data_IF_169893379866
#
_entry.id   IF_169893379866
#
_cell.length_a   1.000
_cell.length_b   1.000
_cell.length_c   1.000
_cell.angle_alpha   90.00
_cell.angle_beta   90.00
_cell.angle_gamma   90.00
#
_symmetry.space_group_name_H-M   'P 1'
#
loop_
_entity.id
_entity.type
_entity.pdbx_description
1 polymer ?
#
# COMPACT_ATOMS: atom_id res chain seq x y z
N UNK A 1 6.73 9.58 0.62
CA UNK A 1 6.39 9.19 1.98
C UNK A 1 6.91 8.18 2.63
N UNK A 2 7.37 6.85 2.49
CA UNK A 2 7.89 5.86 2.87
C UNK A 2 9.25 6.11 3.81
N UNK A 3 9.94 6.20 3.12
CA UNK A 3 11.14 6.93 3.16
C UNK A 3 11.49 7.98 3.60
N UNK A 4 10.77 9.07 3.59
CA UNK A 4 10.68 10.59 4.68
C UNK A 4 10.26 10.30 6.04
N UNK A 5 9.41 9.15 6.14
CA UNK A 5 8.78 8.85 7.59
C UNK A 5 10.17 7.81 8.58
N UNK A 6 10.80 7.17 7.56
CA UNK A 6 12.35 6.29 8.14
C UNK A 6 13.28 7.19 8.02
N UNK A 7 13.39 8.62 7.87
CA UNK A 7 14.41 9.74 7.70
C UNK A 7 13.89 10.49 9.00
N UNK A 8 12.56 10.69 9.39
CA UNK A 8 11.88 11.37 10.30
C UNK A 8 12.25 10.68 11.81
N UNK A 9 11.95 9.21 11.69
CA UNK A 9 12.12 8.32 13.23
C UNK A 9 13.48 7.25 12.83
N UNK A 10 14.70 7.82 12.44
CA UNK A 10 16.08 7.19 12.27
C UNK A 10 16.27 5.88 13.29
N UNK A 11 16.04 6.04 14.72
CA UNK A 11 16.44 5.58 15.52
C UNK A 11 15.23 4.00 15.54
N UNK A 12 14.06 4.82 15.59
CA UNK A 12 12.57 3.13 15.27
C UNK A 12 13.60 2.60 14.02
N UNK A 13 13.91 2.83 12.79
CA UNK A 13 13.92 2.34 11.94
C UNK A 13 15.17 1.11 12.24
N UNK A 14 16.16 1.77 12.86
CA UNK A 14 17.67 1.02 12.82
C UNK A 14 17.02 0.03 14.04
N UNK A 15 16.18 0.39 15.18
CA UNK A 15 15.60 -1.10 15.72
C UNK A 15 15.29 -1.70 15.41
N UNK A 16 14.15 -1.62 14.23
CA UNK A 16 13.48 -2.50 13.60
C UNK A 16 11.85 -2.47 14.18
N UNK A 17 11.97 -1.53 15.04
CA UNK A 17 10.05 -0.85 15.66
C UNK A 17 9.21 -0.29 14.95
N UNK A 18 9.37 -0.18 13.73
CA UNK A 18 9.82 1.48 12.65
C UNK A 18 8.78 0.11 11.71
N UNK A 19 7.43 -0.23 11.00
CA UNK A 19 6.63 -0.69 10.77
C UNK A 19 5.94 0.23 9.14
N UNK A 20 5.73 -0.09 8.54
CA UNK A 20 5.27 0.61 7.13
C UNK A 20 3.55 -0.46 6.31
N UNK A 21 3.02 0.41 6.45
CA UNK A 21 1.61 -0.59 5.93
C UNK A 21 1.61 0.23 4.40
N UNK A 22 1.31 -0.48 3.59
CA UNK A 22 1.45 -0.65 1.98
C UNK A 22 0.04 -1.25 1.49
N UNK A 23 -1.22 0.11 1.47
CA UNK A 23 -2.28 0.18 1.11
C UNK A 23 -2.70 0.61 0.31
N UNK A 24 -2.12 1.20 -0.88
CA UNK A 24 -2.38 1.49 -2.36
C UNK A 24 -3.83 0.92 -2.62
N UNK A 25 -4.76 2.00 -2.88
CA UNK A 25 -6.02 1.93 -3.63
C UNK A 25 -5.77 1.48 -5.05
N UNK A 26 -6.96 0.26 -4.82
CA UNK A 26 -6.78 -0.86 -6.39
C UNK A 26 -7.15 -0.38 -7.64
N UNK A 27 -7.27 0.95 -7.89
CA UNK A 27 -7.21 1.54 -9.28
C UNK A 27 -5.79 2.49 -9.80
N UNK A 28 -4.96 2.10 -8.45
CA UNK A 28 -3.83 2.77 -8.93
C UNK A 28 -2.33 2.02 -8.32
N UNK A 29 -1.47 2.31 -9.12
CA UNK A 29 0.04 1.56 -9.18
C UNK A 29 0.39 2.56 -7.91
N UNK A 30 1.92 1.87 -6.96
CA UNK A 30 2.13 2.47 -6.42
C UNK A 30 3.38 3.69 -6.82
N UNK A 31 4.05 4.89 -6.42
CA UNK A 31 4.45 5.32 -6.92
C UNK A 31 5.70 4.97 -7.64
N UNK A 32 6.50 5.18 -8.68
CA UNK A 32 7.24 4.91 -9.21
C UNK A 32 7.01 3.61 -9.75
N UNK A 33 5.62 3.17 -10.00
CA UNK A 33 5.36 1.83 -10.62
C UNK A 33 4.01 2.45 -11.82
N UNK A 34 3.95 1.28 -12.68
CA UNK A 34 3.56 1.06 -13.79
C UNK A 34 3.65 -0.30 -13.90
N UNK A 35 2.43 -0.89 -15.16
CA UNK A 35 2.53 -1.87 -15.58
C UNK A 35 3.70 -2.35 -16.36
N UNK A 36 4.59 -1.83 -16.90
CA UNK A 36 5.97 -2.50 -17.11
C UNK A 36 7.14 -2.74 -16.10
N UNK A 37 7.10 -1.24 -15.49
CA UNK A 37 8.16 -1.07 -14.20
C UNK A 37 7.53 -2.59 -12.94
N UNK A 38 6.51 -2.92 -12.63
CA UNK A 38 5.97 -4.02 -11.78
C UNK A 38 6.54 -5.21 -12.49
N UNK A 39 6.37 -5.39 -14.05
CA UNK A 39 7.15 -6.49 -14.49
C UNK A 39 8.99 -6.63 -14.55
N UNK A 40 9.26 -5.87 -14.41
CA UNK A 40 10.94 -5.14 -14.55
C UNK A 40 11.26 -6.27 -13.08
N UNK A 41 10.29 -5.09 -11.95
CA UNK A 41 10.14 -5.78 -10.68
C UNK A 41 10.59 -7.21 -10.19
N UNK A 42 8.94 -7.67 -10.91
CA UNK A 42 9.01 -9.00 -10.58
C UNK A 42 10.26 -10.10 -10.98
N UNK A 43 10.93 -9.86 -12.50
CA UNK A 43 11.74 -10.71 -13.32
C UNK A 43 12.69 -10.25 -12.87
N UNK A 44 13.25 -9.07 -11.96
CA UNK A 44 14.50 -8.98 -10.98
C UNK A 44 14.75 -10.21 -9.73
N UNK A 45 13.54 -10.34 -9.32
CA UNK A 45 12.97 -10.87 -8.06
C UNK A 45 12.69 -12.49 -7.97
N UNK A 46 12.09 -12.59 -8.86
CA UNK A 46 11.26 -13.80 -9.09
C UNK A 46 11.03 -14.20 -10.55
N UNK A 47 12.05 -14.68 -11.75
CA UNK A 47 11.59 -14.27 -13.45
C UNK A 47 10.83 -15.59 -13.41
N UNK A 48 10.16 -16.45 -12.73
CA UNK A 48 9.80 -17.65 -13.01
C UNK A 48 8.06 -17.38 -12.07
N UNK A 49 7.85 -16.45 -11.16
CA UNK A 49 6.86 -16.02 -10.72
C UNK A 49 5.41 -16.08 -11.80
N UNK A 50 5.87 -15.09 -12.32
CA UNK A 50 4.93 -14.78 -13.81
C UNK A 50 4.71 -15.78 -14.77
N UNK A 51 5.42 -16.77 -14.81
CA UNK A 51 5.21 -18.17 -15.99
C UNK A 51 4.04 -19.18 -15.01
N UNK A 52 3.79 -19.01 -13.99
CA UNK A 52 2.93 -19.98 -13.54
C UNK A 52 1.40 -19.14 -13.07
N UNK A 53 1.20 -17.85 -13.85
CA UNK A 53 -0.22 -17.25 -13.72
C UNK A 53 -1.45 -18.35 -13.89
N UNK A 54 -2.47 -18.76 -13.88
CA UNK A 54 -3.43 -19.27 -14.13
C UNK A 54 -4.75 -18.50 -14.05
N UNK A 55 -4.80 -17.03 -13.40
CA UNK A 55 -6.24 -16.56 -14.02
C UNK A 55 -5.76 -15.05 -13.36
N UNK A 56 -6.67 -14.24 -14.33
CA UNK A 56 -6.46 -12.66 -14.33
C UNK A 56 -6.33 -11.67 -12.86
N UNK A 57 -7.02 -12.55 -11.93
CA UNK A 57 -6.91 -12.24 -10.52
C UNK A 57 -5.17 -12.05 -9.93
N UNK A 58 -4.78 -13.64 -9.92
CA UNK A 58 -3.37 -13.89 -9.75
C UNK A 58 -2.48 -13.10 -10.04
N UNK A 59 -2.61 -12.41 -11.69
CA UNK A 59 -2.22 -11.97 -12.35
C UNK A 59 -2.04 -10.07 -11.91
N UNK A 60 -3.06 -9.93 -11.70
CA UNK A 60 -3.30 -8.66 -10.99
C UNK A 60 -2.38 -8.58 -9.43
N UNK A 61 -2.76 -9.38 -8.59
CA UNK A 61 -2.05 -9.80 -7.02
C UNK A 61 -0.65 -9.67 -7.58
N UNK A 62 -0.15 -10.33 -8.61
CA UNK A 62 1.52 -10.19 -9.07
C UNK A 62 1.68 -8.83 -9.61
N UNK A 63 1.04 -8.38 -10.35
CA UNK A 63 1.81 -7.18 -11.41
C UNK A 63 0.91 -6.02 -11.07
N UNK A 64 -0.95 -6.32 -10.76
CA UNK A 64 -1.26 -5.37 -11.13
C UNK A 64 -1.56 -4.29 -10.13
N UNK A 65 -2.22 -2.93 -10.02
CA UNK A 65 -3.05 -1.69 -9.34
C UNK A 65 -2.75 -2.65 -7.99
N UNK A 66 -2.90 -1.36 -6.77
CA UNK A 66 -2.92 -1.79 -5.43
C UNK A 66 -2.01 -2.68 -5.00
N UNK A 67 -2.22 -3.08 -3.91
CA UNK A 67 -0.84 -3.96 -3.29
C UNK A 67 -0.81 -5.51 -4.31
N UNK A 68 0.23 -5.31 -4.86
CA UNK A 68 0.64 -6.64 -5.46
C UNK A 68 2.08 -6.48 -4.66
N UNK A 69 2.58 -7.89 -5.04
CA UNK A 69 3.79 -8.67 -5.02
C UNK A 69 4.96 -7.83 -5.69
N UNK A 70 4.84 -7.10 -6.93
CA UNK A 70 5.52 -6.08 -7.61
C UNK A 70 5.93 -4.49 -6.72
N UNK A 71 4.79 -4.00 -6.18
CA UNK A 71 4.78 -3.47 -5.26
C UNK A 71 5.45 -2.95 -3.81
N UNK A 72 5.42 -4.65 -3.54
CA UNK A 72 6.09 -4.80 -2.17
C UNK A 72 7.40 -5.34 -2.30
N UNK A 73 7.84 -5.83 -3.38
CA UNK A 73 9.15 -5.77 -3.97
C UNK A 73 9.99 -3.93 -3.75
N UNK A 74 8.83 -3.59 -4.77
CA UNK A 74 9.96 -2.13 -5.03
C UNK A 74 9.75 -1.43 -3.81
N UNK A 75 9.24 -1.06 -2.68
CA UNK A 75 8.94 -0.85 -1.25
C UNK A 75 10.53 -1.37 -0.78
N UNK A 76 10.38 -2.83 -0.85
CA UNK A 76 11.38 -3.38 0.19
C UNK A 76 12.69 -2.73 -0.44
N UNK A 77 13.13 -2.61 -2.14
CA UNK A 77 14.05 -2.65 -2.95
C UNK A 77 14.34 -1.32 -2.28
N UNK A 78 13.44 0.08 -2.42
CA UNK A 78 13.43 1.72 -2.13
C UNK A 78 14.22 1.80 -0.57
N UNK A 79 13.83 0.62 0.42
CA UNK A 79 14.05 0.80 1.84
C UNK A 79 15.42 0.18 1.67
N UNK A 80 15.59 -0.66 0.89
CA UNK A 80 17.13 -1.76 1.24
C UNK A 80 18.06 -0.63 0.43
N UNK A 81 17.38 0.06 -0.93
CA UNK A 81 18.89 1.20 -1.18
C UNK A 81 18.67 2.53 -0.34
N UNK A 82 18.26 2.99 0.70
CA UNK A 82 18.00 3.98 1.91
C UNK A 82 18.50 3.44 2.93
N UNK A 83 19.53 2.13 3.13
CA UNK A 83 20.25 1.51 4.36
C UNK A 83 19.07 1.20 5.18
N UNK A 84 17.87 1.25 4.87
CA UNK A 84 16.37 0.71 6.21
C UNK A 84 16.16 -0.90 5.96
N UNK A 85 17.29 -1.47 6.32
CA UNK A 85 17.02 -3.29 5.88
C UNK A 85 15.84 -3.45 7.16
N UNK A 86 15.87 -3.09 8.21
CA UNK A 86 15.69 -3.50 9.68
C UNK A 86 13.72 -3.21 9.09
N UNK A 87 13.35 -1.68 8.54
CA UNK A 87 11.96 -1.41 8.85
C UNK A 87 11.10 -2.90 7.83
N UNK A 88 9.76 -3.28 8.63
CA UNK A 88 9.16 -3.68 8.38
C UNK A 88 7.94 -3.38 7.81
N UNK A 89 7.60 -4.79 6.67
CA UNK A 89 5.81 -4.39 5.84
C UNK A 89 4.97 -4.83 6.07
N UNK A 90 3.89 -3.79 6.34
CA UNK A 90 2.46 -4.49 6.73
C UNK A 90 2.19 -4.74 5.04
N UNK A 91 1.55 -5.70 4.55
CA UNK A 91 0.60 -5.70 3.43
C UNK A 91 -0.72 -5.65 3.94
N UNK A 92 -1.56 -5.17 3.37
CA UNK A 92 -3.06 -5.18 3.46
C UNK A 92 -3.80 -4.48 2.40
N UNK A 93 -5.03 -4.10 1.97
CA UNK A 93 -5.85 -4.62 1.22
C UNK A 93 -6.14 -5.41 0.64
N UNK A 94 -7.77 -6.24 0.91
CA UNK A 94 -7.98 -7.14 0.32
C UNK A 94 -7.13 -8.71 0.32
N UNK A 95 -6.34 -8.86 1.40
CA UNK A 95 -5.52 -10.06 1.93
C UNK A 95 -6.79 -11.39 2.72
N UNK A 96 -6.82 -12.23 1.75
CA UNK A 96 -7.54 -13.50 1.96
C UNK A 96 -6.53 -14.62 1.85
N UNK A 97 -7.04 -15.63 2.17
CA UNK A 97 -5.63 -16.98 2.03
C UNK A 97 -5.54 -17.44 0.42
N UNK A 98 -6.04 -17.15 -0.38
CA UNK A 98 -5.59 -17.45 -2.02
C UNK A 98 -4.97 -15.80 -2.37
N UNK A 99 -5.01 -14.51 -2.14
CA UNK A 99 -4.08 -13.94 -2.21
C UNK A 99 -2.69 -13.96 -1.16
N UNK A 100 -2.94 -14.71 -0.36
CA UNK A 100 -1.62 -14.75 1.12
C UNK A 100 -0.91 -16.00 -0.01
N UNK A 101 -1.75 -16.96 -0.49
CA UNK A 101 -0.53 -18.41 -1.04
C UNK A 101 0.08 -17.76 -2.57
N UNK A 102 -0.92 -16.48 -3.49
CA UNK A 102 0.19 -15.92 -4.28
C UNK A 102 1.28 -15.36 -3.98
N UNK A 103 1.29 -14.53 -2.66
CA UNK A 103 2.39 -13.60 -2.51
C UNK A 103 3.56 -14.50 -1.59
N UNK A 104 3.27 -15.69 -0.80
CA UNK A 104 3.83 -16.52 -0.69
C UNK A 104 4.59 -17.31 -2.05
N UNK A 105 3.88 -17.61 -2.87
CA UNK A 105 4.90 -18.62 -4.46
C UNK A 105 5.80 -17.75 -4.68
N UNK A 106 5.19 -16.13 -4.63
CA UNK A 106 6.30 -14.73 -5.17
C UNK A 106 7.22 -14.65 -4.22
N UNK A 107 7.27 -15.23 -3.09
CA UNK A 107 8.11 -14.63 -1.88
C UNK A 107 8.10 -13.41 -1.78
N UNK A 108 7.01 -12.50 -1.73
CA UNK A 108 6.87 -11.37 -1.53
C UNK A 108 7.40 -10.71 0.00
N UNK A 109 8.22 -10.07 0.04
CA UNK A 109 9.20 -9.76 1.52
C UNK A 109 7.32 -8.98 2.17
N UNK A 110 7.45 -9.82 3.20
CA UNK A 110 5.96 -9.59 4.02
C UNK A 110 6.48 -9.83 5.56
N UNK A 111 6.05 -9.17 6.35
CA UNK A 111 6.26 -9.58 7.68
C UNK A 111 5.33 -9.62 8.55
N UNK A 112 4.17 -8.38 8.02
CA UNK A 112 2.82 -8.71 9.09
C UNK A 112 1.86 -8.59 7.45
N UNK A 113 0.50 -9.65 7.55
CA UNK A 113 -0.56 -9.21 6.57
C UNK A 113 -1.70 -8.80 7.56
N UNK A 114 -2.59 -7.55 6.76
CA UNK A 114 -3.46 -6.92 7.81
C UNK A 114 -4.74 -7.17 6.45
N UNK A 115 -5.45 -7.96 7.60
CA UNK A 115 -6.75 -8.85 6.85
C UNK A 115 -8.18 -7.90 7.63
N UNK A 116 -8.55 -7.28 7.12
CA UNK A 116 -9.98 -6.68 7.14
C UNK A 116 -11.36 -7.23 6.58
N UNK A 117 -11.66 -6.93 5.27
CA UNK A 117 -12.75 -7.15 4.17
C UNK A 117 -12.88 -8.83 4.40
N UNK A 118 -12.12 -9.29 5.27
CA UNK A 118 -12.07 -10.95 5.23
C UNK A 118 -12.47 -12.05 6.51
N UNK A 119 -12.67 -10.98 7.45
CA UNK A 119 -13.44 -11.31 8.82
C UNK A 119 -14.97 -11.69 9.17
N UNK A 120 -15.65 -10.98 8.75
CA UNK A 120 -17.13 -10.68 8.93
C UNK A 120 -17.46 -11.26 7.72
N UNK A 121 -18.28 -12.09 7.82
CA UNK A 121 -19.44 -12.83 6.43
C UNK A 121 -20.67 -11.73 6.33
N UNK A 122 -21.02 -10.55 6.96
CA UNK A 122 -21.95 -9.52 6.19
C UNK A 122 -21.49 -8.47 6.57
N UNK A 123 -21.42 -7.59 5.26
CA UNK A 123 -20.31 -6.09 5.53
C UNK A 123 -21.37 -5.12 5.32
N UNK A 124 -22.51 -5.10 4.83
CA UNK A 124 -23.54 -4.69 3.81
C UNK A 124 -24.34 -3.00 5.20
N UNK A 125 -23.66 -3.14 6.71
CA UNK A 125 -24.54 -2.21 7.80
C UNK A 125 -23.27 -1.55 8.25
N UNK A 126 -21.92 -1.21 8.10
CA UNK A 126 -21.15 -0.91 8.63
C UNK A 126 -19.81 -0.25 7.58
N UNK A 127 -20.00 0.15 6.88
CA UNK A 127 -19.42 0.92 5.73
C UNK A 127 -19.06 2.33 6.19
N UNK A 128 -18.28 2.67 7.00
CA UNK A 128 -17.94 4.16 7.54
C UNK A 128 -16.53 4.06 7.42
N UNK A 129 -16.32 5.30 6.61
CA UNK A 129 -14.34 5.90 6.26
C UNK A 129 -14.25 7.14 6.89
N UNK A 130 -13.27 7.16 8.34
CA UNK A 130 -12.73 8.37 8.78
C UNK A 130 -11.79 8.60 8.07
N UNK A 131 -11.57 10.12 7.19
CA UNK A 131 -10.36 10.51 6.33
C UNK A 131 -9.68 11.54 7.24
N UNK A 132 -8.25 11.49 6.93
CA UNK A 132 -7.97 13.02 7.90
C UNK A 132 -7.82 13.86 6.33
N UNK A 133 -8.31 15.27 6.61
CA UNK A 133 -8.91 16.23 5.04
C UNK A 133 -7.64 17.19 5.49
N UNK A 134 -7.38 17.44 6.72
CA UNK A 134 -6.53 18.76 6.63
C UNK A 134 -5.36 18.77 8.12
N UNK A 135 -4.11 19.28 7.79
CA UNK A 135 -3.47 19.14 9.31
C UNK A 135 -3.17 20.84 9.87
N UNK A 136 -3.43 21.53 10.65
CA UNK A 136 -3.28 22.69 11.11
C UNK A 136 -4.06 23.53 10.41
N UNK A 137 -5.29 23.21 9.86
CA UNK A 137 -6.34 23.79 8.61
C UNK A 137 -5.53 24.17 7.43
N UNK A 138 -4.61 23.51 6.87
CA UNK A 138 -3.57 23.31 5.69
C UNK A 138 -4.37 21.70 5.28
N UNK A 139 -5.46 21.82 3.93
CA UNK A 139 -5.86 20.82 3.09
C UNK A 139 -4.90 20.09 2.22
N UNK A 140 -5.01 18.92 3.17
CA UNK A 140 -4.49 17.96 2.48
C UNK A 140 -4.88 16.26 2.85
N UNK A 141 -5.33 15.87 1.65
CA UNK A 141 -5.78 14.38 1.40
C UNK A 141 -5.41 13.01 1.00
N UNK A 142 -5.76 11.61 1.15
CA UNK A 142 -4.90 10.77 0.62
C UNK A 142 -4.72 11.10 -0.83
N UNK A 143 -3.76 10.75 -1.67
CA UNK A 143 -3.82 10.62 -3.05
C UNK A 143 -5.27 9.65 -3.87
N UNK A 144 -6.23 9.78 -4.07
CA UNK A 144 -7.69 8.94 -4.44
C UNK A 144 -8.27 9.37 -3.69
N UNK A 145 -8.46 10.39 -2.63
CA UNK A 145 -9.30 11.04 -2.02
C UNK A 145 -9.86 12.30 -2.21
N UNK A 146 -9.30 12.97 -2.79
CA UNK A 146 -9.75 14.53 -3.26
C UNK A 146 -10.98 14.41 -3.41
N UNK A 147 -12.07 13.46 -4.02
CA UNK A 147 -13.27 13.83 -4.07
C UNK A 147 -14.42 14.56 -2.63
N UNK A 148 -13.53 13.78 -1.72
CA UNK A 148 -14.03 14.73 -0.32
C UNK A 148 -14.17 15.97 -0.07
N UNK A 149 -13.33 16.60 -0.58
CA UNK A 149 -13.20 18.11 -0.35
C UNK A 149 -14.08 19.19 -1.42
N UNK A 150 -14.88 18.35 -2.43
CA UNK A 150 -16.11 18.19 -3.38
C UNK A 150 -17.36 18.38 -2.49
N UNK A 151 -17.52 17.67 -0.86
CA UNK A 151 -18.40 17.35 -0.27
C UNK A 151 -18.57 18.45 0.88
N UNK A 152 -18.64 19.71 1.02
CA UNK A 152 -18.81 20.83 1.85
C UNK A 152 -17.33 20.97 3.24
N UNK A 153 -16.61 20.71 2.65
CA UNK A 153 -15.63 20.83 3.30
C UNK A 153 -14.28 21.73 3.08
N UNK A 154 -14.87 22.41 1.92
CA UNK A 154 -13.69 23.45 0.91
C UNK A 154 -14.69 24.68 1.83
N UNK A 155 -16.05 24.75 1.67
CA UNK A 155 -16.69 25.75 1.97
C UNK A 155 -16.52 25.66 3.36
N UNK A 156 -16.07 25.10 4.25
CA UNK A 156 -16.29 24.88 5.88
C UNK A 156 -15.15 25.88 6.77
N UNK A 157 -13.70 25.04 5.71
CA UNK A 157 -12.80 25.44 6.30
C UNK A 157 -12.58 27.43 5.51
N UNK A 158 -12.87 27.65 4.67
CA UNK A 158 -13.29 29.09 4.15
C UNK A 158 -13.76 29.91 5.17
N UNK A 159 -14.86 29.53 5.64
CA UNK A 159 -15.55 30.25 6.96
C UNK A 159 -14.73 30.31 8.33
N UNK A 160 -14.23 29.32 8.64
CA UNK A 160 -13.12 29.35 9.87
C UNK A 160 -12.32 29.86 10.05
N UNK A 161 -11.38 30.60 8.90
CA UNK A 161 -10.47 31.12 8.87
C UNK A 161 -10.86 33.09 8.46
N UNK A 162 -12.12 33.37 8.34
CA UNK A 162 -12.38 34.45 8.05
C UNK A 162 -13.45 35.46 9.85
#
# INVERSE_FOLDING_TARGET
DALEVCRTFPELAAAGELRLRLDTHGGRYVEGLDMAACYAVLEKHKPKAVRQYRSETELKWLVGTGVSAAAIFHLRDSLDAADFHKVQIIASSGFGPEKCKIMASAGAPIDVIGTGSFLPDAWAETYATADIVAYDGNIRVKTGREFLLRNGFAEASAKKNA
#
